data_IF_979195637520
#
_entry.id   IF_979195637520
#
_cell.length_a   1.000
_cell.length_b   1.000
_cell.length_c   1.000
_cell.angle_alpha   90.00
_cell.angle_beta   90.00
_cell.angle_gamma   90.00
#
_symmetry.space_group_name_H-M   'P 1'
#
loop_
_entity.id
_entity.type
_entity.pdbx_description
1 polymer ?
#
# COMPACT_ATOMS: atom_id res chain seq x y z
N UNK A 1 -4.26 9.75 -6.66
CA UNK A 1 -3.14 8.39 -7.22
C UNK A 1 -3.63 7.64 -7.55
N UNK A 2 -3.38 7.86 -9.24
CA UNK A 2 -4.21 6.47 -10.43
C UNK A 2 -3.23 5.45 -10.45
N UNK A 3 -3.54 4.44 -9.52
CA UNK A 3 -2.67 3.90 -9.78
C UNK A 3 -3.52 2.25 -10.44
N UNK A 4 -4.31 2.66 -10.54
CA UNK A 4 -5.35 2.28 -12.03
C UNK A 4 -4.61 2.02 -13.41
N UNK A 5 -3.49 3.11 -13.28
CA UNK A 5 -2.87 2.84 -14.75
C UNK A 5 -1.97 2.04 -15.13
N UNK A 6 -1.53 1.34 -13.73
CA UNK A 6 -0.91 -0.64 -13.69
C UNK A 6 -1.98 -1.35 -14.47
N UNK A 7 -3.42 -1.53 -13.98
CA UNK A 7 -4.25 -2.00 -14.30
C UNK A 7 -4.21 -2.07 -16.45
N UNK A 8 -3.12 -3.17 -16.91
CA UNK A 8 -3.51 -3.97 -17.92
C UNK A 8 -3.24 -5.16 -17.89
N UNK A 9 -4.02 -5.72 -18.91
CA UNK A 9 -4.41 -7.08 -19.06
C UNK A 9 -3.12 -7.81 -19.31
N UNK A 10 -2.30 -7.55 -20.18
CA UNK A 10 -0.61 -7.62 -20.40
C UNK A 10 -0.48 -8.00 -19.25
N UNK A 11 -0.38 -6.57 -18.42
CA UNK A 11 0.48 -6.92 -17.32
C UNK A 11 0.09 -8.28 -16.31
N UNK A 12 -1.71 -8.20 -16.14
CA UNK A 12 -2.22 -9.27 -15.29
C UNK A 12 -1.83 -10.65 -15.80
N UNK A 13 -2.16 -10.99 -17.33
CA UNK A 13 -1.48 -12.47 -17.80
C UNK A 13 0.19 -12.18 -17.51
N UNK A 14 1.10 -11.44 -17.63
CA UNK A 14 2.41 -11.33 -17.73
C UNK A 14 2.89 -11.95 -15.95
N UNK A 15 1.99 -11.66 -15.48
CA UNK A 15 2.25 -12.19 -13.73
C UNK A 15 1.66 -13.33 -13.23
N UNK A 16 0.62 -13.67 -13.59
CA UNK A 16 -0.38 -15.06 -13.71
C UNK A 16 0.35 -15.93 -14.54
N UNK A 17 0.82 -15.53 -16.13
CA UNK A 17 1.86 -16.89 -16.40
C UNK A 17 3.12 -17.11 -15.62
N UNK A 18 3.31 -16.46 -15.00
CA UNK A 18 5.10 -16.85 -13.83
C UNK A 18 4.67 -17.02 -12.96
N UNK A 19 3.13 -16.56 -11.79
CA UNK A 19 3.11 -17.09 -11.06
C UNK A 19 1.58 -16.93 -10.76
N UNK A 20 0.96 -18.19 -11.31
CA UNK A 20 -0.81 -18.69 -11.70
C UNK A 20 -0.65 -18.17 -10.14
N UNK A 21 -1.14 -18.58 -9.06
CA UNK A 21 -1.17 -18.63 -7.78
C UNK A 21 -1.49 -16.92 -6.81
N UNK A 22 -1.01 -15.91 -7.77
CA UNK A 22 -0.60 -14.64 -7.69
C UNK A 22 -1.72 -14.23 -7.26
N UNK A 23 -2.07 -13.23 -5.89
CA UNK A 23 -3.29 -11.98 -5.65
C UNK A 23 -2.78 -10.51 -6.50
N UNK A 24 -3.09 -10.52 -7.23
CA UNK A 24 -3.37 -9.40 -8.11
C UNK A 24 -4.45 -7.79 -7.52
N UNK A 25 -3.49 -7.18 -6.62
CA UNK A 25 -4.25 -6.05 -5.85
C UNK A 25 -4.03 -4.61 -6.64
N UNK A 26 -4.74 -4.52 -7.89
CA UNK A 26 -4.44 -3.42 -8.70
C UNK A 26 -6.10 -2.78 -8.23
N UNK A 27 -6.00 -1.68 -8.12
CA UNK A 27 -7.89 -0.88 -8.70
C UNK A 27 -7.79 -0.73 -9.72
N UNK A 28 -8.61 -1.52 -10.93
CA UNK A 28 -9.32 -1.17 -12.07
C UNK A 28 -9.61 0.42 -12.15
N UNK A 29 -9.72 1.08 -13.53
CA UNK A 29 -10.04 2.06 -13.90
C UNK A 29 -11.01 2.51 -13.82
N UNK A 30 -11.52 3.90 -13.29
CA UNK A 30 -13.00 4.39 -13.39
C UNK A 30 -14.05 3.71 -14.26
N UNK A 31 -13.47 3.68 -15.56
CA UNK A 31 -13.62 3.26 -17.25
C UNK A 31 -13.43 1.35 -17.41
N UNK A 32 -12.99 0.47 -16.37
CA UNK A 32 -12.97 -0.73 -16.55
C UNK A 32 -14.07 -1.44 -17.09
N UNK A 33 -13.82 -2.31 -17.74
CA UNK A 33 -14.76 -3.00 -18.47
C UNK A 33 -14.56 -4.52 -18.03
N UNK A 34 -16.00 -5.78 -18.22
CA UNK A 34 -15.62 -6.93 -17.86
C UNK A 34 -15.10 -7.56 -19.38
N UNK A 35 -14.11 -8.25 -19.36
CA UNK A 35 -14.12 -9.03 -20.35
C UNK A 35 -15.04 -10.06 -20.65
N UNK A 36 -14.82 -10.08 -21.81
CA UNK A 36 -15.64 -11.57 -22.83
C UNK A 36 -15.92 -12.81 -22.15
N UNK A 37 -15.12 -12.74 -21.31
CA UNK A 37 -14.65 -14.16 -20.40
C UNK A 37 -15.51 -14.10 -19.21
N UNK A 38 -15.20 -13.29 -18.42
CA UNK A 38 -16.10 -12.52 -16.94
C UNK A 38 -15.63 -13.47 -16.05
N UNK A 39 -14.83 -14.09 -15.82
CA UNK A 39 -14.02 -15.10 -15.01
C UNK A 39 -12.85 -14.83 -14.49
N UNK A 40 -12.34 -13.67 -14.75
CA UNK A 40 -10.70 -13.26 -14.14
C UNK A 40 -10.59 -12.25 -13.39
N UNK A 41 -9.69 -12.57 -12.51
CA UNK A 41 -9.44 -11.97 -10.95
C UNK A 41 -9.61 -10.67 -11.15
N UNK A 42 -9.53 -9.63 -12.10
CA UNK A 42 -9.65 -8.39 -12.71
C UNK A 42 -11.16 -8.16 -12.34
N UNK A 43 -12.01 -9.00 -13.57
CA UNK A 43 -13.31 -8.79 -13.77
C UNK A 43 -13.71 -9.16 -12.13
N UNK A 44 -13.19 -9.85 -11.22
CA UNK A 44 -13.84 -9.84 -10.11
C UNK A 44 -13.66 -8.69 -8.61
N UNK A 45 -12.70 -8.15 -9.30
CA UNK A 45 -12.65 -6.50 -8.76
C UNK A 45 -12.97 -5.64 -9.32
N UNK A 46 -13.31 -5.68 -10.77
CA UNK A 46 -14.23 -4.55 -11.31
C UNK A 46 -16.11 -4.67 -10.70
N UNK A 47 -16.69 -6.27 -10.25
CA UNK A 47 -17.78 -6.11 -10.00
C UNK A 47 -17.58 -5.66 -8.41
N UNK A 48 -16.49 -6.21 -7.52
CA UNK A 48 -16.54 -5.76 -6.07
C UNK A 48 -16.48 -4.43 -6.17
N UNK A 49 -15.53 -3.80 -7.04
CA UNK A 49 -16.03 -2.19 -6.97
C UNK A 49 -17.06 -1.53 -7.29
N UNK A 50 -18.20 -2.12 -7.80
CA UNK A 50 -19.46 -1.54 -8.29
C UNK A 50 -20.16 -1.74 -7.05
N UNK A 51 -20.18 -3.27 -6.39
CA UNK A 51 -20.34 -3.66 -5.06
C UNK A 51 -20.40 -2.68 -3.53
N UNK A 52 -19.22 -2.76 -3.22
CA UNK A 52 -18.81 -1.85 -2.12
C UNK A 52 -18.51 -0.60 -2.27
N UNK A 53 -17.59 -0.10 -3.44
CA UNK A 53 -17.10 1.32 -3.98
C UNK A 53 -15.56 1.12 -3.41
N UNK A 54 -14.91 2.06 -3.99
CA UNK A 54 -13.80 2.26 -4.25
C UNK A 54 -12.89 2.03 -2.54
N UNK A 55 -13.57 2.79 -1.69
CA UNK A 55 -12.86 2.95 -0.63
C UNK A 55 -12.91 1.58 0.40
N UNK A 56 -14.32 0.46 0.10
CA UNK A 56 -14.57 -0.49 0.85
C UNK A 56 -13.84 -1.45 0.55
N UNK A 57 -13.68 -1.25 -1.23
CA UNK A 57 -12.74 -2.28 -1.78
C UNK A 57 -11.10 -2.43 -0.97
N UNK A 58 -10.71 -0.68 -1.18
CA UNK A 58 -8.92 -0.63 -0.68
C UNK A 58 -8.78 -1.51 0.55
N UNK A 59 -10.31 -1.38 1.43
CA UNK A 59 -9.79 -1.70 2.81
C UNK A 59 -9.75 -3.38 2.89
N UNK A 60 -11.02 -3.88 2.46
CA UNK A 60 -10.69 -5.37 2.14
C UNK A 60 -9.53 -6.36 1.40
N UNK A 61 -9.43 -5.50 0.34
CA UNK A 61 -8.07 -6.03 -0.11
C UNK A 61 -6.91 -5.62 0.27
N UNK A 62 -6.54 -4.68 1.83
CA UNK A 62 -5.58 -4.23 2.28
C UNK A 62 -4.55 -3.13 1.41
N UNK A 63 -4.95 -3.03 0.48
CA UNK A 63 -4.28 -1.35 -0.45
C UNK A 63 -3.55 -0.11 0.10
N UNK A 64 -4.43 -0.26 1.85
CA UNK A 64 -3.61 0.58 2.21
C UNK A 64 -2.51 0.48 2.53
N UNK A 65 -1.59 -0.83 3.00
CA UNK A 65 -0.22 -1.16 3.39
C UNK A 65 0.93 -0.29 3.22
N UNK A 66 0.97 -0.05 1.58
CA UNK A 66 2.16 0.48 1.24
C UNK A 66 2.18 1.88 1.88
N UNK A 67 0.93 2.56 2.01
CA UNK A 67 0.75 4.05 1.86
C UNK A 67 1.33 4.26 3.66
N UNK A 68 0.80 3.18 4.89
CA UNK A 68 0.93 3.08 5.81
C UNK A 68 2.54 2.95 6.39
N UNK A 69 3.44 2.03 5.28
CA UNK A 69 4.83 1.82 5.18
C UNK A 69 5.51 3.28 4.55
N UNK A 70 5.36 3.98 3.71
CA UNK A 70 5.47 4.80 3.34
C UNK A 70 5.49 6.40 4.43
N UNK A 71 4.24 6.24 4.85
CA UNK A 71 3.72 7.27 6.07
C UNK A 71 4.55 6.87 7.08
N UNK A 72 4.87 5.68 7.52
CA UNK A 72 5.72 5.60 8.79
C UNK A 72 7.26 5.70 8.58
N UNK A 73 7.82 5.60 7.55
CA UNK A 73 9.14 6.43 7.02
C UNK A 73 9.52 7.52 6.74
N UNK A 74 8.46 8.39 6.18
CA UNK A 74 8.54 9.83 6.41
C UNK A 74 8.52 9.95 7.56
N UNK A 75 7.59 9.50 8.45
CA UNK A 75 7.69 10.17 10.15
C UNK A 75 9.00 9.88 10.53
N UNK A 76 9.45 8.89 10.75
CA UNK A 76 11.05 8.07 11.09
C UNK A 76 11.93 9.23 10.09
N UNK A 77 11.70 9.83 8.90
CA UNK A 77 12.91 10.76 8.72
C UNK A 77 12.92 12.33 9.27
N UNK A 78 11.14 12.53 9.19
CA UNK A 78 11.21 13.44 9.88
C UNK A 78 11.70 14.02 11.05
N UNK A 79 11.02 12.74 12.06
CA UNK A 79 11.52 13.22 13.35
C UNK A 79 12.98 12.53 14.30
N UNK A 80 13.46 11.60 13.72
CA UNK A 80 14.63 10.71 14.15
C UNK A 80 15.92 11.33 13.52
N UNK A 81 15.34 11.27 11.74
CA UNK A 81 16.62 11.68 11.07
C UNK A 81 16.61 11.34 9.52
N UNK A 82 17.12 11.85 8.33
CA UNK A 82 16.94 11.22 7.17
C UNK A 82 18.57 10.21 7.06
N UNK A 83 19.50 10.34 7.77
CA UNK A 83 20.90 9.37 8.06
C UNK A 83 21.00 8.61 9.30
N UNK A 84 21.35 7.63 9.08
CA UNK A 84 21.89 7.13 10.27
C UNK A 84 23.47 7.31 10.66
N UNK A 85 23.79 7.64 11.96
CA UNK A 85 25.09 8.02 12.70
C UNK A 85 26.12 6.70 13.02
N UNK A 86 25.61 5.35 12.91
CA UNK A 86 26.26 4.14 13.10
C UNK A 86 26.83 4.20 11.61
N UNK A 87 28.33 3.50 11.77
CA UNK A 87 29.02 3.34 10.49
C UNK A 87 29.01 1.49 9.85
N UNK A 88 28.33 1.24 11.06
CA UNK A 88 28.85 -0.53 10.98
C UNK A 88 27.33 -0.86 10.78
N UNK A 89 26.91 -1.71 9.83
CA UNK A 89 25.71 -2.77 10.07
C UNK A 89 24.90 -2.73 11.23
N UNK A 90 25.78 -3.80 11.88
CA UNK A 90 25.13 -4.60 12.88
C UNK A 90 24.38 -2.92 14.36
N UNK A 91 25.07 -1.81 13.87
CA UNK A 91 25.07 -0.68 15.16
C UNK A 91 23.74 0.34 14.05
N UNK A 92 24.19 0.10 13.35
CA UNK A 92 23.04 0.85 11.60
C UNK A 92 21.45 0.07 12.46
N UNK A 93 21.23 -1.22 12.23
CA UNK A 93 20.15 -2.24 13.01
C UNK A 93 19.82 -1.87 13.86
N UNK A 94 20.63 -1.71 15.01
CA UNK A 94 20.28 -1.45 16.79
C UNK A 94 19.83 0.26 16.57
N UNK A 95 20.46 1.24 15.86
CA UNK A 95 20.11 2.34 15.76
C UNK A 95 18.42 2.59 14.95
N UNK A 96 18.13 1.89 14.20
CA UNK A 96 16.92 1.65 13.08
C UNK A 96 16.10 1.13 14.10
N UNK A 97 15.98 0.22 14.91
CA UNK A 97 15.42 -0.90 15.79
C UNK A 97 14.95 0.24 17.09
N UNK A 98 16.10 1.05 17.67
CA UNK A 98 15.94 2.36 18.46
C UNK A 98 15.15 3.36 18.17
N UNK A 99 15.28 3.59 17.15
CA UNK A 99 14.48 4.89 16.49
C UNK A 99 13.06 4.65 16.72
N UNK A 100 12.45 3.30 15.49
CA UNK A 100 11.36 2.60 15.65
C UNK A 100 10.92 2.44 16.80
N UNK A 101 11.17 2.09 17.94
CA UNK A 101 10.44 1.75 19.42
C UNK A 101 10.59 3.15 20.19
N UNK A 102 10.92 4.41 19.67
CA UNK A 102 11.11 5.92 20.25
C UNK A 102 9.57 6.03 19.33
N UNK A 103 9.35 6.01 18.34
CA UNK A 103 8.25 6.34 17.15
C UNK A 103 7.08 5.84 17.48
N UNK A 104 7.14 4.02 18.20
CA UNK A 104 6.03 3.57 18.64
C UNK A 104 5.71 4.09 19.71
N UNK A 105 6.47 4.81 20.77
CA UNK A 105 5.97 4.87 22.50
C UNK A 105 5.66 6.36 22.13
N UNK A 106 6.11 6.96 21.21
CA UNK A 106 5.48 8.45 21.12
C UNK A 106 4.42 7.96 20.60
N UNK A 107 3.45 7.15 19.66
CA UNK A 107 2.64 6.74 18.49
C UNK A 107 1.46 6.72 20.40
N UNK A 108 2.19 5.52 21.28
CA UNK A 108 1.18 5.15 22.30
C UNK A 108 0.69 6.24 23.44
N UNK A 109 1.60 7.39 23.25
CA UNK A 109 1.36 8.43 24.15
C UNK A 109 -0.14 10.00 23.77
N UNK A 110 -0.63 9.02 22.35
CA UNK A 110 -1.23 9.75 21.47
C UNK A 110 -0.74 10.41 20.38
N UNK A 111 -1.91 10.54 19.55
CA UNK A 111 -1.44 11.33 18.35
C UNK A 111 -2.74 12.46 17.89
N UNK A 112 -1.88 13.58 16.95
CA UNK A 112 -2.70 14.56 16.39
C UNK A 112 -3.99 14.28 15.71
N UNK A 113 -4.90 14.65 15.96
CA UNK A 113 -6.09 14.29 14.67
C UNK A 113 -5.92 15.09 14.07
N UNK A 114 -5.73 14.57 12.69
CA UNK A 114 -5.38 15.20 11.66
C UNK A 114 -7.04 15.53 10.93
N UNK A 115 -7.39 16.74 10.49
CA UNK A 115 -8.61 17.03 9.55
C UNK A 115 -8.14 17.22 8.31
N UNK A 116 -9.32 16.93 7.51
CA UNK A 116 -9.33 17.63 6.37
C UNK A 116 -9.62 19.09 6.01
N UNK A 117 -8.55 19.89 5.56
CA UNK A 117 -9.06 21.73 5.38
C UNK A 117 -9.65 21.52 3.87
N UNK A 118 -10.86 21.99 4.11
CA UNK A 118 -12.07 21.91 3.26
C UNK A 118 -11.28 23.50 2.60
#
# INVERSE_FOLDING_TARGET
MTDGAYDSVKLTNAILNKQPDASIVIPPPSDAVISPEGDTQRDEHICLLEEVGHIAWKKENDYGLRSQVELCMLRYKKIIGPSMKARKIPQQKTEGGIGVRVLNRMTSLGMPESVKVS
#
